data_IF_157632621987
#
_entry.id   IF_157632621987
#
_cell.length_a   1.000
_cell.length_b   1.000
_cell.length_c   1.000
_cell.angle_alpha   90.00
_cell.angle_beta   90.00
_cell.angle_gamma   90.00
#
_symmetry.space_group_name_H-M   'P 1'
#
loop_
_entity.id
_entity.type
_entity.pdbx_description
1 polymer ?
#
# COMPACT_ATOMS: atom_id res chain seq x y z
N UNK A 1 0.13 14.35 0.35
CA UNK A 1 0.22 13.15 -0.05
C UNK A 1 -0.58 11.73 -0.37
N UNK A 2 -0.12 11.63 -1.99
CA UNK A 2 -0.89 10.86 -2.50
C UNK A 2 0.06 9.52 -2.57
N UNK A 3 -0.39 8.28 -2.63
CA UNK A 3 0.22 6.81 -1.81
C UNK A 3 -0.69 6.07 -2.83
N UNK A 4 -1.82 6.23 -2.92
CA UNK A 4 -2.75 4.52 -3.37
C UNK A 4 -3.52 5.55 -4.86
N UNK A 5 -3.20 4.38 -6.17
CA UNK A 5 -4.06 4.47 -7.21
C UNK A 5 -5.57 4.83 -6.67
N UNK A 6 -6.24 4.55 -5.78
CA UNK A 6 -7.31 4.60 -5.46
C UNK A 6 -7.75 5.95 -5.24
N UNK A 7 -6.79 6.68 -4.18
CA UNK A 7 -6.67 7.62 -4.01
C UNK A 7 -6.75 8.86 -5.13
N UNK A 8 -5.82 8.54 -6.43
CA UNK A 8 -6.23 9.35 -7.60
C UNK A 8 -7.85 9.29 -8.42
N UNK A 9 -8.08 7.75 -7.82
CA UNK A 9 -9.68 8.03 -8.38
C UNK A 9 -10.50 9.16 -7.88
N UNK A 10 -10.16 8.59 -6.40
CA UNK A 10 -11.44 9.45 -5.44
C UNK A 10 -11.13 11.07 -5.56
N UNK A 11 -9.69 11.33 -5.78
CA UNK A 11 -9.59 12.83 -6.18
C UNK A 11 -10.22 13.15 -7.69
N UNK A 12 -9.86 12.33 -8.63
CA UNK A 12 -10.88 13.08 -9.82
C UNK A 12 -12.35 13.20 -9.45
N UNK A 13 -13.12 11.97 -8.43
CA UNK A 13 -14.37 11.76 -8.33
C UNK A 13 -14.65 13.30 -7.93
N UNK A 14 -14.19 13.54 -7.20
CA UNK A 14 -14.56 14.92 -5.87
C UNK A 14 -14.17 16.28 -6.80
N UNK A 15 -13.22 16.12 -7.35
CA UNK A 15 -12.54 17.53 -7.64
C UNK A 15 -13.01 17.45 -9.50
N UNK A 16 -13.24 16.52 -9.76
CA UNK A 16 -13.25 17.23 -11.57
C UNK A 16 -14.98 16.58 -11.91
N UNK A 17 -15.16 15.73 -10.78
CA UNK A 17 -16.64 14.99 -10.70
C UNK A 17 -16.73 13.96 -11.92
N UNK A 18 -15.63 12.92 -12.12
CA UNK A 18 -15.32 11.69 -13.11
C UNK A 18 -16.19 10.99 -11.95
N UNK A 19 -16.91 10.16 -12.84
CA UNK A 19 -17.46 8.84 -12.70
C UNK A 19 -16.15 7.82 -12.48
N UNK A 20 -16.38 6.60 -11.59
CA UNK A 20 -15.09 5.76 -11.14
C UNK A 20 -15.08 5.00 -12.65
N UNK A 21 -15.69 4.87 -13.61
CA UNK A 21 -14.87 4.47 -15.29
C UNK A 21 -13.96 5.34 -15.48
N UNK A 22 -14.58 6.71 -15.58
CA UNK A 22 -13.25 7.94 -16.23
C UNK A 22 -12.24 7.80 -15.44
N UNK A 23 -12.82 7.84 -13.94
CA UNK A 23 -10.99 7.56 -12.76
C UNK A 23 -10.85 6.46 -13.15
N UNK A 24 -10.71 5.73 -13.58
CA UNK A 24 -10.09 4.18 -13.94
C UNK A 24 -9.27 4.55 -15.13
N UNK A 25 -9.75 4.86 -16.24
CA UNK A 25 -9.56 5.62 -17.66
C UNK A 25 -7.72 6.59 -17.23
N UNK A 26 -7.82 7.85 -16.31
CA UNK A 26 -6.72 8.56 -15.75
C UNK A 26 -5.94 7.71 -15.11
N UNK A 27 -6.12 6.59 -14.01
CA UNK A 27 -5.28 5.85 -13.50
C UNK A 27 -4.97 4.74 -14.22
N UNK A 28 -5.00 4.27 -15.23
CA UNK A 28 -4.52 3.43 -16.30
C UNK A 28 -3.55 4.76 -17.61
N UNK A 29 -3.99 5.83 -17.94
CA UNK A 29 -3.02 6.70 -18.46
C UNK A 29 -1.84 7.27 -17.77
N UNK A 30 -2.05 7.15 -16.40
CA UNK A 30 -0.79 7.43 -15.28
C UNK A 30 -0.02 6.28 -15.27
N UNK A 31 -0.51 5.00 -15.04
CA UNK A 31 0.26 3.90 -15.07
C UNK A 31 1.45 3.48 -16.29
N UNK A 32 0.99 3.88 -17.42
CA UNK A 32 1.17 4.00 -18.96
C UNK A 32 2.66 4.50 -19.09
N UNK A 33 2.19 6.36 -18.65
CA UNK A 33 2.91 7.03 -18.82
C UNK A 33 2.30 7.61 -19.98
N UNK A 34 0.65 7.61 -20.61
CA UNK A 34 0.84 8.29 -21.98
C UNK A 34 0.63 9.31 -21.53
N UNK A 35 1.67 10.42 -22.56
CA UNK A 35 1.64 11.41 -22.37
C UNK A 35 0.17 12.20 -23.01
N UNK A 36 -0.21 12.02 -24.11
CA UNK A 36 -1.10 12.08 -24.49
C UNK A 36 -2.75 11.97 -24.16
N UNK A 37 -2.82 11.06 -23.69
CA UNK A 37 -4.15 10.67 -22.54
C UNK A 37 -3.97 11.58 -21.03
N UNK A 38 -2.64 11.46 -20.85
CA UNK A 38 -2.91 12.60 -19.16
C UNK A 38 -3.05 13.55 -19.77
N UNK A 39 -2.51 14.34 -20.84
CA UNK A 39 -2.97 15.61 -20.87
C UNK A 39 -4.53 16.37 -21.71
N UNK A 40 -4.96 15.14 -22.48
CA UNK A 40 -6.49 15.59 -22.56
C UNK A 40 -7.38 15.15 -21.13
N UNK A 41 -6.78 14.42 -20.42
CA UNK A 41 -7.54 13.81 -18.84
C UNK A 41 -7.18 15.38 -18.24
N UNK A 42 -5.83 15.72 -18.23
CA UNK A 42 -5.70 17.36 -17.69
C UNK A 42 -6.59 18.34 -17.79
N UNK A 43 -7.30 18.80 -19.24
CA UNK A 43 -7.72 19.77 -19.46
C UNK A 43 -9.41 19.44 -19.41
N UNK A 44 -10.17 18.09 -19.18
CA UNK A 44 -10.85 17.58 -18.83
C UNK A 44 -11.04 18.01 -16.97
N UNK A 45 -9.71 17.26 -16.46
CA UNK A 45 -9.55 17.64 -14.77
C UNK A 45 -9.85 18.88 -14.47
N UNK A 46 -9.66 19.96 -15.01
CA UNK A 46 -9.25 21.16 -14.58
C UNK A 46 -10.89 21.89 -15.02
N UNK A 47 -11.94 21.64 -16.47
CA UNK A 47 -12.82 22.04 -16.98
C UNK A 47 -13.88 21.79 -15.57
N UNK A 48 -13.81 20.29 -15.56
CA UNK A 48 -14.72 19.52 -14.54
C UNK A 48 -14.46 20.40 -12.62
N UNK A 49 -13.60 20.58 -12.35
CA UNK A 49 -13.16 21.16 -11.22
C UNK A 49 -13.48 22.53 -11.44
N UNK A 50 -13.72 23.40 -12.40
CA UNK A 50 -14.70 24.70 -12.29
C UNK A 50 -16.03 24.41 -12.31
N UNK A 51 -16.38 23.65 -12.40
CA UNK A 51 -17.93 23.45 -12.55
C UNK A 51 -18.19 23.24 -11.17
N UNK A 52 -16.91 22.72 -10.09
CA UNK A 52 -17.25 22.23 -8.88
C UNK A 52 -16.68 23.40 -8.01
N UNK A 53 -16.10 24.33 -8.60
CA UNK A 53 -16.14 25.56 -8.05
C UNK A 53 -14.72 25.70 -7.43
N UNK A 54 -13.77 24.92 -7.99
CA UNK A 54 -12.75 24.98 -7.76
C UNK A 54 -11.35 26.14 -8.81
N UNK A 55 -11.00 26.81 -8.21
CA UNK A 55 -9.75 27.21 -9.21
C UNK A 55 -9.02 26.94 -10.04
N UNK A 56 -9.25 27.34 -11.41
CA UNK A 56 -8.64 26.27 -12.36
C UNK A 56 -7.17 26.48 -12.34
N UNK A 57 -6.53 26.95 -11.58
CA UNK A 57 -4.68 27.11 -11.17
C UNK A 57 -4.83 26.05 -9.77
N UNK A 58 -5.31 25.82 -9.16
CA UNK A 58 -5.84 25.39 -7.78
C UNK A 58 -6.01 23.81 -8.27
N UNK A 59 -6.66 23.65 -9.35
CA UNK A 59 -7.19 21.85 -10.14
C UNK A 59 -5.72 21.81 -11.26
N UNK A 60 -4.80 22.62 -11.91
CA UNK A 60 -3.96 22.16 -12.45
C UNK A 60 -2.60 21.61 -11.77
N UNK A 61 -2.63 22.54 -10.43
CA UNK A 61 -1.83 21.97 -9.24
C UNK A 61 -1.73 20.63 -8.63
N UNK A 62 -2.99 20.48 -8.13
CA UNK A 62 -3.38 18.82 -7.98
C UNK A 62 -3.01 18.24 -9.07
N UNK A 63 -3.61 18.29 -10.27
CA UNK A 63 -3.42 17.33 -11.42
C UNK A 63 -1.91 16.75 -11.85
N UNK A 64 -1.26 17.98 -11.61
CA UNK A 64 0.22 17.88 -11.39
C UNK A 64 0.94 17.32 -10.52
N UNK A 65 0.64 17.15 -9.25
CA UNK A 65 1.37 16.37 -8.21
C UNK A 65 0.32 15.04 -8.60
N UNK A 66 -0.98 14.50 -9.18
CA UNK A 66 -1.49 13.10 -10.06
C UNK A 66 -0.60 12.57 -10.81
N UNK A 67 0.16 13.54 -11.37
CA UNK A 67 0.94 13.27 -12.70
C UNK A 67 2.55 12.62 -12.36
N UNK A 68 2.90 13.36 -10.96
CA UNK A 68 3.83 13.53 -10.67
C UNK A 68 4.21 11.93 -9.86
N UNK A 69 2.91 11.18 -9.53
CA UNK A 69 2.57 9.74 -8.60
C UNK A 69 2.67 9.06 -9.49
N UNK A 70 2.49 9.15 -10.71
CA UNK A 70 2.06 7.90 -11.65
C UNK A 70 3.16 6.58 -11.49
N UNK A 71 4.43 7.25 -11.24
CA UNK A 71 5.04 5.65 -11.11
C UNK A 71 5.64 4.96 -10.01
N UNK A 72 4.49 5.55 -9.03
CA UNK A 72 5.06 5.07 -7.78
C UNK A 72 3.87 4.99 -6.84
N UNK A 73 2.80 4.86 -7.72
CA UNK A 73 1.15 4.68 -6.87
C UNK A 73 0.83 2.96 -6.92
N UNK A 74 0.79 2.44 -5.45
CA UNK A 74 0.48 1.53 -4.61
C UNK A 74 -1.19 0.73 -5.00
N UNK A 75 -1.29 -0.14 -4.92
CA UNK A 75 -2.98 -0.95 -4.59
C UNK A 75 -3.40 -0.99 -3.19
N UNK A 76 -4.00 0.04 -2.60
CA UNK A 76 -4.44 0.23 -1.45
C UNK A 76 -5.33 -1.55 -1.61
N UNK A 77 -5.87 -1.89 -1.65
CA UNK A 77 -6.74 -2.77 -1.70
C UNK A 77 -4.90 -4.23 -1.20
N UNK A 78 -4.33 -4.31 -2.02
CA UNK A 78 -3.40 -5.12 -1.98
C UNK A 78 -2.56 -4.96 -0.79
N UNK A 79 -2.31 -3.71 -0.58
CA UNK A 79 -1.49 -3.11 0.54
C UNK A 79 -2.44 -3.60 1.81
N UNK A 80 -3.63 -3.29 1.67
CA UNK A 80 -4.40 -3.59 3.30
C UNK A 80 -4.48 -4.98 3.41
N UNK A 81 -4.67 -6.07 2.31
CA UNK A 81 -4.69 -7.16 2.35
C UNK A 81 -3.49 -7.86 3.00
N UNK A 82 -2.08 -7.40 2.58
CA UNK A 82 -0.77 -7.58 3.13
C UNK A 82 -0.74 -7.03 4.25
N UNK A 83 -1.14 -6.27 5.05
CA UNK A 83 -1.28 -5.19 6.12
C UNK A 83 -1.56 -6.18 7.01
N UNK A 84 -2.98 -6.47 6.57
CA UNK A 84 -3.54 -7.21 8.02
C UNK A 84 -2.92 -8.54 8.45
N UNK A 85 -2.79 -9.24 7.55
CA UNK A 85 -1.56 -10.81 7.71
C UNK A 85 -0.37 -10.34 8.86
N UNK A 86 0.15 -9.01 8.13
CA UNK A 86 1.37 -8.76 9.38
C UNK A 86 1.07 -8.15 10.67
N UNK A 87 0.01 -7.54 10.46
CA UNK A 87 -0.27 -7.17 11.88
C UNK A 87 -1.40 -8.50 13.13
N UNK A 88 -1.66 -9.65 12.15
CA UNK A 88 -2.09 -10.44 12.63
C UNK A 88 -0.47 -11.44 13.21
N UNK A 89 0.06 -11.73 12.51
CA UNK A 89 1.43 -12.07 12.86
C UNK A 89 2.41 -11.09 13.96
N UNK A 90 2.49 -10.19 14.42
CA UNK A 90 2.72 -9.11 15.07
C UNK A 90 1.92 -9.81 16.19
N UNK A 91 0.82 -9.69 16.00
CA UNK A 91 -0.16 -9.98 17.39
C UNK A 91 0.51 -11.01 17.77
N UNK A 92 0.46 -12.00 17.46
CA UNK A 92 0.45 -13.69 17.80
C UNK A 92 1.91 -13.48 18.40
N UNK A 93 3.19 -12.61 18.09
CA UNK A 93 4.46 -12.44 18.39
C UNK A 93 4.37 -11.89 19.80
N UNK A 94 3.84 -10.16 19.81
CA UNK A 94 3.15 -10.03 21.23
C UNK A 94 2.71 -10.67 21.85
N UNK A 95 1.58 -11.18 22.08
CA UNK A 95 0.65 -12.00 23.01
C UNK A 95 0.92 -13.35 23.48
N UNK A 96 0.99 -13.88 21.96
CA UNK A 96 1.50 -15.11 22.62
C UNK A 96 3.00 -15.82 21.62
N UNK A 97 3.82 -14.96 22.34
CA UNK A 97 5.31 -15.48 22.00
C UNK A 97 5.65 -16.95 21.79
N UNK A 98 5.68 -17.42 23.02
CA UNK A 98 5.97 -19.12 22.80
C UNK A 98 5.41 -20.06 21.76
N UNK A 99 4.06 -19.82 21.71
CA UNK A 99 3.64 -20.98 20.54
C UNK A 99 4.09 -20.24 19.13
N UNK A 100 4.12 -18.84 18.98
CA UNK A 100 4.19 -18.26 17.82
C UNK A 100 5.46 -18.50 17.11
N UNK A 101 6.94 -18.59 18.43
CA UNK A 101 7.82 -19.09 17.83
C UNK A 101 7.93 -20.80 17.71
N UNK A 102 7.79 -21.46 18.92
CA UNK A 102 7.51 -22.79 18.64
C UNK A 102 6.93 -23.20 16.99
N UNK A 103 5.81 -22.16 16.61
CA UNK A 103 5.62 -22.85 15.25
C UNK A 103 7.07 -22.71 14.09
N UNK A 104 7.18 -21.05 14.02
CA UNK A 104 8.33 -20.51 13.28
C UNK A 104 9.19 -21.69 13.42
N UNK A 105 9.63 -22.31 14.17
CA UNK A 105 10.98 -23.32 14.64
C UNK A 105 10.57 -24.71 13.92
N UNK A 106 9.32 -24.94 14.31
CA UNK A 106 8.57 -26.66 13.30
C UNK A 106 8.91 -25.87 12.31
N UNK A 107 7.70 -24.76 11.57
CA UNK A 107 8.27 -23.99 10.22
C UNK A 107 9.24 -24.34 9.45
N UNK A 108 10.30 -23.77 9.82
CA UNK A 108 11.66 -23.66 9.52
C UNK A 108 12.78 -24.58 9.45
N UNK A 109 12.07 -25.87 10.04
CA UNK A 109 13.18 -26.81 10.18
C UNK A 109 13.91 -27.11 9.06
N UNK A 110 15.22 -27.46 9.74
CA UNK A 110 16.41 -27.67 8.50
C UNK A 110 17.23 -26.64 8.20
N UNK A 111 16.50 -24.91 7.91
CA UNK A 111 16.82 -23.83 7.93
C UNK A 111 17.78 -23.02 8.86
N UNK A 112 19.16 -23.43 8.97
CA UNK A 112 19.51 -23.47 10.17
C UNK A 112 19.96 -21.37 10.24
N UNK A 113 20.19 -20.67 9.10
CA UNK A 113 20.15 -19.35 9.72
C UNK A 113 18.76 -18.93 9.99
N UNK A 114 17.56 -19.42 9.86
CA UNK A 114 16.61 -18.94 10.34
C UNK A 114 16.16 -19.10 11.90
N UNK A 115 17.00 -20.93 12.29
CA UNK A 115 17.02 -21.03 13.48
C UNK A 115 17.16 -20.04 14.56
N UNK A 116 18.75 -19.63 13.80
CA UNK A 116 19.88 -18.80 14.74
C UNK A 116 19.23 -17.10 14.95
N UNK A 117 18.35 -17.49 14.07
CA UNK A 117 17.19 -15.67 14.05
C UNK A 117 16.60 -15.87 15.33
N UNK A 118 15.88 -17.05 15.59
CA UNK A 118 14.34 -17.04 16.39
C UNK A 118 15.33 -17.70 17.58
N UNK A 119 16.73 -17.93 18.05
CA UNK A 119 17.10 -18.48 19.20
C UNK A 119 17.97 -16.93 19.13
N UNK A 120 18.20 -15.94 18.54
CA UNK A 120 18.89 -14.57 19.52
C UNK A 120 17.72 -14.37 19.41
N UNK A 121 16.71 -13.99 18.51
CA UNK A 121 15.07 -13.39 19.55
C UNK A 121 14.81 -13.75 20.72
N UNK A 122 14.64 -15.38 20.83
CA UNK A 122 13.99 -16.12 21.73
C UNK A 122 14.88 -15.40 23.20
N UNK A 123 16.17 -15.57 23.24
CA UNK A 123 17.13 -14.73 24.34
C UNK A 123 16.61 -13.92 24.83
N UNK A 124 16.06 -12.93 23.88
CA UNK A 124 15.97 -11.07 23.67
C UNK A 124 15.08 -10.92 24.60
N UNK A 125 13.86 -11.85 24.36
CA UNK A 125 12.68 -11.88 24.91
C UNK A 125 12.64 -12.20 26.18
N UNK A 126 13.64 -13.34 26.50
CA UNK A 126 13.52 -13.97 27.55
C UNK A 126 13.25 -15.25 28.06
N UNK A 127 13.11 -15.99 27.11
CA UNK A 127 11.83 -17.16 26.42
C UNK A 127 13.39 -18.16 26.71
N UNK A 128 13.03 -19.33 27.89
CA UNK A 128 13.78 -20.47 27.78
C UNK A 128 13.44 -21.29 26.66
N UNK A 129 14.41 -21.40 25.98
CA UNK A 129 14.41 -23.06 24.79
C UNK A 129 14.83 -24.34 25.45
N UNK A 130 13.97 -25.13 25.70
CA UNK A 130 14.29 -26.40 26.39
C UNK A 130 15.40 -27.62 24.48
N UNK A 131 16.06 -28.33 25.84
CA UNK A 131 16.48 -29.14 24.68
C UNK A 131 15.89 -30.56 24.38
N UNK A 132 15.47 -31.04 23.61
CA UNK A 132 14.80 -32.07 23.27
C UNK A 132 15.45 -33.34 24.56
N UNK A 133 14.20 -33.98 25.18
CA UNK A 133 14.26 -34.98 26.00
C UNK A 133 13.82 -36.52 25.77
N UNK A 134 14.17 -37.47 26.29
CA UNK A 134 13.44 -39.33 25.59
C UNK A 134 12.91 -39.36 26.46
#
# INVERSE_FOLDING_TARGET
>A
VILYQEQVMQVAQVMAGYSLGRADILRKAIAKTDQAALEREGDHFVAGARTNGIPGGTAAKVFALIREFGSYGFAKAHAAAYARTAIRTVWLRCYYPVPYFANLLSLNYGWRERFDQYLSELHYLGIRLLLPDI
#
